data_IF_780535348912
#
_entry.id   IF_780535348912
#
_cell.length_a   1.000
_cell.length_b   1.000
_cell.length_c   1.000
_cell.angle_alpha   90.00
_cell.angle_beta   90.00
_cell.angle_gamma   90.00
#
_symmetry.space_group_name_H-M   'P 1'
#
loop_
_entity.id
_entity.type
_entity.pdbx_description
1 polymer ?
#
# COMPACT_ATOMS: atom_id res chain seq x y z
N UNK A 1 67.20 50.74 35.80
CA UNK A 1 66.39 51.08 35.08
C UNK A 1 66.48 49.93 34.35
N UNK A 2 65.15 49.12 33.74
CA UNK A 2 65.49 48.33 32.88
C UNK A 2 65.21 48.25 31.54
N UNK A 3 65.79 47.79 30.68
CA UNK A 3 65.69 47.21 29.26
C UNK A 3 66.18 45.70 28.72
N UNK A 4 65.18 45.05 28.55
CA UNK A 4 65.60 43.50 27.99
C UNK A 4 65.60 43.50 27.01
N UNK A 5 66.57 43.33 26.12
CA UNK A 5 66.05 42.99 24.43
C UNK A 5 66.21 41.17 24.11
N UNK A 6 65.49 41.14 24.07
CA UNK A 6 65.32 39.72 23.38
C UNK A 6 65.92 39.59 21.93
N UNK A 7 66.57 38.64 21.49
CA UNK A 7 67.15 38.09 20.00
C UNK A 7 65.69 36.81 19.84
N UNK A 8 65.34 36.74 18.86
CA UNK A 8 64.73 35.75 18.29
C UNK A 8 64.95 34.68 17.13
N UNK A 9 65.08 33.62 17.13
CA UNK A 9 65.70 33.47 15.90
C UNK A 9 64.79 32.48 15.02
N UNK A 10 65.07 33.39 13.81
CA UNK A 10 64.34 32.44 12.47
C UNK A 10 64.56 31.05 12.61
N UNK A 11 63.40 30.19 11.90
CA UNK A 11 63.65 28.88 11.81
C UNK A 11 62.67 28.00 12.06
N UNK A 12 61.64 28.74 10.85
CA UNK A 12 59.53 27.78 11.54
C UNK A 12 59.24 27.73 9.83
N UNK A 13 59.96 27.97 8.95
CA UNK A 13 59.40 27.81 7.46
C UNK A 13 59.54 26.70 6.81
N UNK A 14 60.25 25.96 7.56
CA UNK A 14 60.16 24.69 6.60
C UNK A 14 58.99 23.26 7.03
N UNK A 15 58.61 23.44 8.05
CA UNK A 15 57.38 22.59 8.35
C UNK A 15 56.07 22.40 8.14
N UNK A 16 55.70 23.11 6.80
CA UNK A 16 54.33 23.45 6.26
C UNK A 16 54.07 22.85 4.92
N UNK A 17 54.78 22.05 4.90
CA UNK A 17 54.79 21.98 2.75
C UNK A 17 54.32 19.89 3.13
N UNK A 18 54.71 19.63 4.38
CA UNK A 18 54.49 17.99 4.15
C UNK A 18 52.84 17.71 5.01
N UNK A 19 52.16 18.24 5.26
CA UNK A 19 51.09 17.99 6.38
C UNK A 19 49.63 18.21 5.30
N UNK A 20 49.84 18.82 4.12
CA UNK A 20 48.79 19.01 3.54
C UNK A 20 48.41 17.98 2.01
N UNK A 21 49.10 17.10 2.01
CA UNK A 21 48.68 15.71 0.99
C UNK A 21 48.42 14.45 1.71
N UNK A 22 48.53 14.42 2.99
CA UNK A 22 47.63 13.79 3.89
C UNK A 22 46.37 13.26 3.90
N UNK A 23 45.78 14.22 4.04
CA UNK A 23 44.08 14.56 4.19
C UNK A 23 43.60 13.89 2.55
N UNK A 24 44.06 13.66 1.55
CA UNK A 24 43.17 13.57 0.26
C UNK A 24 42.54 11.95 0.33
N UNK A 25 43.43 11.03 0.81
CA UNK A 25 43.04 9.92 0.55
C UNK A 25 42.06 8.64 0.89
N UNK A 26 41.10 9.72 1.86
CA UNK A 26 39.99 9.27 2.50
C UNK A 26 38.77 9.20 2.17
N UNK A 27 38.64 9.85 0.62
CA UNK A 27 37.27 10.14 0.35
C UNK A 27 36.93 8.87 -0.86
N UNK A 28 36.56 7.61 0.09
CA UNK A 28 35.80 6.41 -0.47
C UNK A 28 34.48 7.46 -1.03
N UNK A 29 34.17 5.87 -2.27
CA UNK A 29 33.09 6.98 -2.58
C UNK A 29 31.99 6.31 -1.44
N UNK A 30 31.07 7.33 -1.34
CA UNK A 30 30.08 7.32 -0.52
C UNK A 30 29.02 6.82 -1.46
N UNK A 31 28.57 5.26 -1.21
CA UNK A 31 27.94 5.03 -2.00
C UNK A 31 26.23 5.58 -1.45
N UNK A 32 25.90 6.62 -1.85
CA UNK A 32 23.89 7.56 -1.37
C UNK A 32 23.16 6.48 -1.90
N UNK A 33 23.04 5.90 -0.54
CA UNK A 33 21.94 5.13 0.10
C UNK A 33 20.70 6.28 -0.40
N UNK A 34 19.98 5.90 -1.70
CA UNK A 34 18.51 6.81 -1.76
C UNK A 34 17.85 5.94 -0.94
N UNK A 35 18.10 7.05 -0.14
CA UNK A 35 16.89 6.45 0.98
C UNK A 35 15.46 7.61 0.38
N UNK A 36 14.89 6.99 -0.42
CA UNK A 36 14.13 7.44 -1.29
C UNK A 36 13.09 7.92 -0.30
N UNK A 37 12.28 9.12 0.44
CA UNK A 37 11.48 9.03 1.51
C UNK A 37 10.10 8.40 0.66
N UNK A 38 9.90 7.63 1.55
CA UNK A 38 8.80 6.84 1.26
C UNK A 38 7.35 7.86 0.08
N UNK A 39 7.23 7.98 -0.80
CA UNK A 39 6.42 7.86 -1.84
C UNK A 39 5.11 8.28 -1.46
N UNK A 40 4.57 8.99 -2.16
CA UNK A 40 3.10 8.80 -1.14
C UNK A 40 2.28 8.03 -1.61
N UNK A 41 2.15 6.92 -2.30
CA UNK A 41 1.16 5.64 -3.13
C UNK A 41 2.56 4.66 -2.66
N UNK A 42 1.70 3.39 -3.09
CA UNK A 42 2.81 2.21 -2.84
C UNK A 42 3.06 1.43 -4.39
N UNK A 43 3.96 1.72 -4.88
CA UNK A 43 4.46 1.15 -6.28
C UNK A 43 3.54 -0.30 -6.16
N UNK A 44 3.57 -0.74 -7.61
CA UNK A 44 3.05 -1.78 -7.78
C UNK A 44 3.93 -3.00 -7.28
N UNK A 45 5.29 -3.33 -7.24
CA UNK A 45 6.08 -4.39 -6.74
C UNK A 45 5.49 -4.39 -4.76
N UNK A 46 5.54 -3.46 -4.24
CA UNK A 46 4.98 -3.77 -2.88
C UNK A 46 3.14 -4.26 -2.58
N UNK A 47 2.68 -3.69 -3.71
CA UNK A 47 1.25 -4.38 -3.55
C UNK A 47 1.41 -5.82 -4.27
N UNK A 48 1.89 -6.16 -4.79
CA UNK A 48 2.25 -7.56 -5.74
C UNK A 48 3.12 -8.39 -4.23
N UNK A 49 4.12 -8.01 -3.61
CA UNK A 49 4.41 -8.90 -2.73
C UNK A 49 3.36 -8.36 -1.35
N UNK A 50 2.55 -7.98 -0.90
CA UNK A 50 1.54 -7.67 0.31
C UNK A 50 0.70 -8.76 -0.32
N UNK A 51 -0.14 -8.73 -1.52
CA UNK A 51 -0.62 -9.53 -2.29
C UNK A 51 -0.53 -11.10 -2.01
N UNK A 52 0.74 -11.52 -2.34
CA UNK A 52 1.48 -13.09 -2.61
C UNK A 52 1.59 -13.24 -1.26
N UNK A 53 1.73 -12.56 -0.27
CA UNK A 53 1.66 -12.96 1.45
C UNK A 53 0.50 -13.13 1.77
N UNK A 54 -0.76 -12.82 1.60
CA UNK A 54 -1.95 -12.87 1.40
C UNK A 54 -2.83 -13.97 1.20
N UNK A 55 -2.60 -13.80 0.05
CA UNK A 55 -3.16 -14.99 -0.77
C UNK A 55 -2.78 -16.25 -1.01
N UNK A 56 -0.90 -16.23 -0.36
CA UNK A 56 -0.13 -17.33 -0.56
C UNK A 56 0.40 -17.77 -1.89
N UNK A 57 1.38 -18.28 -2.05
CA UNK A 57 2.26 -18.52 -2.85
C UNK A 57 1.91 -18.56 -4.27
N UNK A 58 0.91 -19.18 -4.95
CA UNK A 58 0.19 -20.05 -5.86
C UNK A 58 -0.40 -18.63 -6.94
N UNK A 59 0.13 -17.47 -6.88
CA UNK A 59 -0.69 -16.87 -7.51
C UNK A 59 0.15 -15.85 -8.58
N UNK A 60 0.10 -16.49 -9.67
CA UNK A 60 1.19 -15.62 -10.79
C UNK A 60 -0.42 -15.13 -11.35
N UNK A 61 -1.34 -14.82 -11.44
CA UNK A 61 -2.61 -14.14 -11.73
C UNK A 61 -2.10 -12.40 -11.25
N UNK A 62 -1.82 -12.72 -9.95
CA UNK A 62 -1.86 -11.27 -9.04
C UNK A 62 -1.68 -10.27 -10.08
N UNK A 63 0.03 -10.59 -10.38
CA UNK A 63 1.11 -9.36 -10.83
C UNK A 63 -0.23 -8.78 -11.86
N UNK A 64 -0.47 -9.55 -12.31
CA UNK A 64 -1.32 -8.76 -13.76
C UNK A 64 -2.77 -8.21 -13.66
N UNK A 65 -3.03 -8.70 -12.49
CA UNK A 65 -4.31 -8.01 -12.17
C UNK A 65 -3.74 -6.78 -11.38
N UNK A 66 -2.47 -6.72 -10.82
CA UNK A 66 -2.42 -4.84 -9.87
C UNK A 66 -1.99 -4.39 -11.39
N UNK A 67 -0.90 -4.82 -12.28
CA UNK A 67 -0.26 -3.92 -12.95
C UNK A 67 -1.61 -3.44 -14.20
N UNK A 68 -2.81 -4.03 -14.49
CA UNK A 68 -3.97 -3.72 -14.98
C UNK A 68 -4.71 -2.35 -14.22
N UNK A 69 -4.74 -2.92 -13.29
CA UNK A 69 -5.17 -1.69 -11.97
C UNK A 69 -4.43 -0.61 -12.04
N UNK A 70 -2.81 -0.79 -11.72
CA UNK A 70 -2.02 0.05 -11.72
C UNK A 70 -1.91 1.20 -13.24
N UNK A 71 -1.91 0.56 -14.09
CA UNK A 71 -1.89 1.30 -15.82
C UNK A 71 -3.62 2.06 -15.90
N UNK A 72 -4.33 1.71 -15.05
CA UNK A 72 -5.92 2.54 -15.27
C UNK A 72 -5.59 3.65 -14.38
N UNK A 73 -5.21 3.77 -12.86
CA UNK A 73 -5.63 4.50 -12.00
C UNK A 73 -4.59 4.94 -11.24
N UNK A 74 -3.46 4.56 -11.62
CA UNK A 74 -1.84 5.04 -11.53
C UNK A 74 -1.90 4.41 -10.21
N UNK A 75 -1.06 4.40 -8.75
CA UNK A 75 -0.21 4.03 -7.98
C UNK A 75 -1.16 4.51 -6.75
N UNK A 76 -1.70 3.01 -5.86
CA UNK A 76 -2.80 3.73 -4.82
C UNK A 76 -2.12 3.87 -3.81
N UNK A 77 -2.63 5.10 -2.89
CA UNK A 77 -2.05 5.35 -1.45
C UNK A 77 -2.79 4.39 -0.38
N UNK A 78 -3.64 3.94 -0.26
CA UNK A 78 -3.79 2.37 0.51
C UNK A 78 -3.95 1.06 0.27
N UNK A 79 -3.75 0.07 1.02
CA UNK A 79 -4.59 -1.10 0.70
C UNK A 79 -5.57 -1.49 1.76
N UNK A 80 -6.08 -2.61 1.44
CA UNK A 80 -7.15 -3.35 2.57
C UNK A 80 -6.75 -4.78 2.08
N UNK A 81 -6.32 -5.25 3.72
CA UNK A 81 -5.82 -7.31 3.54
C UNK A 81 -7.55 -7.64 4.22
N UNK A 82 -8.06 -8.44 3.98
CA UNK A 82 -9.31 -9.12 5.09
C UNK A 82 -10.05 -9.91 4.07
N UNK A 83 -10.66 -10.61 4.75
CA UNK A 83 -11.41 -11.38 4.73
C UNK A 83 -13.21 -11.60 5.10
N UNK A 84 -13.96 -11.88 3.91
CA UNK A 84 -15.42 -11.96 3.84
C UNK A 84 -16.14 -13.50 3.85
N UNK A 85 -16.41 -13.73 5.33
CA UNK A 85 -16.65 -15.13 5.95
C UNK A 85 -18.05 -15.33 6.33
N UNK A 86 -18.28 -16.87 5.67
CA UNK A 86 -19.04 -17.95 6.04
C UNK A 86 -20.19 -18.07 7.13
N UNK A 87 -20.37 -17.31 7.78
CA UNK A 87 -21.44 -17.00 9.07
C UNK A 87 -22.86 -16.04 8.56
N UNK A 88 -22.00 -14.76 8.14
CA UNK A 88 -22.65 -13.60 8.25
C UNK A 88 -23.56 -13.57 7.12
N UNK A 89 -23.86 -14.40 5.99
CA UNK A 89 -24.55 -14.08 5.08
C UNK A 89 -25.39 -14.83 5.29
N UNK A 90 -26.61 -13.72 5.45
CA UNK A 90 -27.93 -13.57 6.08
C UNK A 90 -28.44 -12.79 4.84
N UNK A 91 -29.49 -13.44 4.03
CA UNK A 91 -30.51 -12.54 3.26
C UNK A 91 -30.28 -11.94 1.70
N UNK A 92 -28.48 -12.46 1.70
CA UNK A 92 -28.50 -11.79 0.32
C UNK A 92 -27.14 -10.59 1.07
N UNK A 93 -26.48 -10.36 1.59
CA UNK A 93 -25.84 -9.61 2.29
C UNK A 93 -24.48 -10.00 2.52
N UNK A 94 -22.96 -9.85 2.03
CA UNK A 94 -21.85 -9.97 2.79
C UNK A 94 -20.92 -9.14 3.40
N UNK A 95 -20.64 -9.68 4.63
CA UNK A 95 -20.10 -8.80 5.80
C UNK A 95 -18.67 -9.33 5.32
N UNK A 96 -17.89 -8.60 5.46
CA UNK A 96 -16.45 -8.24 5.93
C UNK A 96 -15.08 -7.77 6.82
N UNK A 97 -14.08 -7.86 7.07
CA UNK A 97 -13.46 -7.08 7.97
C UNK A 97 -11.65 -7.24 7.50
N UNK A 98 -11.19 -6.15 8.35
CA UNK A 98 -9.61 -6.35 7.48
C UNK A 98 -9.07 -5.04 8.25
N UNK A 99 -7.57 -4.72 7.60
CA UNK A 99 -7.02 -3.72 8.04
C UNK A 99 -6.33 -3.29 6.38
N UNK A 100 -6.81 -1.47 6.68
CA UNK A 100 -6.31 -0.78 6.06
C UNK A 100 -4.77 -0.21 6.29
N UNK A 101 -4.22 -0.50 5.48
CA UNK A 101 -2.71 -0.07 5.35
C UNK A 101 -2.52 1.45 4.25
N UNK A 102 -2.33 2.33 5.18
CA UNK A 102 -2.04 4.23 4.35
C UNK A 102 -1.16 4.15 4.81
N UNK A 103 -0.04 5.21 3.90
CA UNK A 103 1.90 5.28 3.69
C UNK A 103 1.58 6.17 4.68
N UNK A 104 0.85 7.14 5.09
CA UNK A 104 1.33 8.15 6.02
C UNK A 104 0.23 8.21 7.33
N UNK A 105 -0.53 6.99 7.64
CA UNK A 105 -1.40 7.70 8.41
C UNK A 105 -1.61 6.12 9.17
N UNK A 106 -0.47 5.16 8.95
CA UNK A 106 -0.50 3.93 9.70
C UNK A 106 -1.43 2.92 9.34
N UNK A 107 -1.77 1.87 10.43
CA UNK A 107 -2.52 1.17 9.92
C UNK A 107 -3.99 0.74 10.94
N UNK A 108 -5.14 0.22 10.14
CA UNK A 108 -6.92 0.99 10.69
C UNK A 108 -7.56 -0.28 10.42
N UNK A 109 -8.25 -0.66 11.74
CA UNK A 109 -9.04 -2.25 11.37
C UNK A 109 -10.49 -1.34 10.75
N UNK A 110 -10.61 -1.94 9.61
CA UNK A 110 -12.06 -1.64 8.99
C UNK A 110 -13.25 -2.71 8.66
N UNK A 111 -14.22 -2.83 8.80
CA UNK A 111 -15.16 -3.51 8.12
C UNK A 111 -16.29 -3.07 6.94
N UNK A 112 -16.61 -3.69 5.86
CA UNK A 112 -17.32 -3.64 5.55
C UNK A 112 -18.87 -4.58 4.89
N UNK A 113 -20.18 -3.77 4.42
CA UNK A 113 -21.06 -4.67 4.19
C UNK A 113 -21.48 -4.50 2.07
N UNK A 114 -21.98 -5.48 1.88
CA UNK A 114 -22.76 -5.25 0.52
C UNK A 114 -23.23 -6.00 0.04
N UNK A 115 -24.17 -6.09 -1.25
CA UNK A 115 -24.78 -7.17 -1.91
C UNK A 115 -23.94 -8.23 -2.04
N UNK A 116 -24.51 -9.57 -1.63
CA UNK A 116 -23.80 -10.81 -2.02
C UNK A 116 -24.93 -11.75 -2.90
N UNK A 117 -24.28 -12.40 -4.13
CA UNK A 117 -24.83 -12.93 -5.17
C UNK A 117 -24.64 -14.89 -4.51
N UNK A 118 -23.85 -15.02 -4.11
CA UNK A 118 -24.17 -16.12 -3.38
C UNK A 118 -24.42 -16.92 -2.35
N UNK A 119 -23.97 -17.80 -1.97
CA UNK A 119 -23.88 -18.93 -0.62
C UNK A 119 -22.57 -19.65 -0.05
N UNK A 120 -21.68 -19.30 -1.58
CA UNK A 120 -20.15 -20.22 -2.21
C UNK A 120 -19.42 -19.27 -1.05
N UNK A 121 -19.33 -19.41 0.05
CA UNK A 121 -18.21 -19.73 1.06
C UNK A 121 -17.72 -20.31 1.81
N UNK A 122 -16.70 -21.80 1.75
CA UNK A 122 -16.59 -22.87 2.09
C UNK A 122 -15.66 -22.19 3.65
N UNK A 123 -16.10 -22.96 5.02
CA UNK A 123 -16.28 -22.55 6.01
C UNK A 123 -14.95 -21.41 6.33
N UNK A 124 -13.83 -21.65 5.84
CA UNK A 124 -12.32 -20.71 6.30
C UNK A 124 -12.99 -18.88 5.29
N UNK A 125 -13.79 -18.64 4.57
CA UNK A 125 -13.57 -17.60 4.18
C UNK A 125 -12.98 -17.38 3.01
N UNK A 126 -13.32 -16.14 2.58
CA UNK A 126 -12.41 -15.45 1.31
C UNK A 126 -11.88 -14.37 1.51
N UNK A 127 -10.53 -14.26 1.14
CA UNK A 127 -10.01 -13.39 0.93
C UNK A 127 -9.93 -12.54 -0.32
N UNK A 128 -10.04 -11.26 0.53
CA UNK A 128 -10.03 -9.86 -0.56
C UNK A 128 -8.73 -8.78 -0.25
N UNK A 129 -8.18 -8.37 -1.15
CA UNK A 129 -7.33 -7.00 -1.22
C UNK A 129 -8.06 -5.94 -1.98
N UNK A 130 -8.06 -5.14 -1.12
CA UNK A 130 -8.51 -3.97 -2.06
C UNK A 130 -7.57 -2.53 -2.02
N UNK A 131 -7.34 -2.39 -3.55
CA UNK A 131 -6.89 -1.29 -3.43
C UNK A 131 -7.24 0.11 -3.54
N UNK A 132 -6.24 0.90 -2.67
CA UNK A 132 -7.33 2.74 -2.14
C UNK A 132 -6.56 3.25 -2.87
N UNK A 133 -7.36 4.58 -4.01
CA UNK A 133 -6.37 5.85 -4.39
C UNK A 133 -7.58 6.71 -4.10
N UNK A 134 -6.74 8.37 -4.05
CA UNK A 134 -6.67 9.22 -3.83
C UNK A 134 -7.72 9.50 -2.55
N UNK A 135 -7.07 8.51 -1.61
CA UNK A 135 -7.71 8.80 0.04
C UNK A 135 -6.82 9.68 0.59
N UNK A 136 -7.54 11.15 0.99
CA UNK A 136 -7.60 12.11 1.70
C UNK A 136 -7.03 12.06 3.21
N UNK A 137 -7.82 11.07 3.31
CA UNK A 137 -7.82 11.13 4.65
C UNK A 137 -8.39 9.50 5.19
N UNK A 138 -8.05 8.67 6.56
CA UNK A 138 -8.42 7.51 6.80
C UNK A 138 -9.85 7.83 7.09
N UNK A 139 -10.82 8.77 7.42
CA UNK A 139 -12.13 8.98 8.47
C UNK A 139 -12.69 9.01 6.76
N UNK A 140 -12.22 9.49 5.24
CA UNK A 140 -12.73 9.60 4.28
C UNK A 140 -12.96 8.20 3.19
N UNK A 141 -12.37 6.98 3.87
CA UNK A 141 -13.00 5.79 3.43
C UNK A 141 -14.30 5.27 3.79
N UNK A 142 -14.71 5.55 5.24
CA UNK A 142 -15.96 5.55 5.60
C UNK A 142 -17.10 5.97 5.57
N UNK A 143 -17.84 5.18 4.22
CA UNK A 143 -18.83 5.68 3.31
C UNK A 143 -19.15 4.54 2.26
N UNK A 144 -19.82 4.75 1.52
CA UNK A 144 -20.71 3.91 0.48
C UNK A 144 -20.03 4.08 -0.55
N UNK A 145 -19.57 3.08 -1.36
CA UNK A 145 -19.17 2.79 -2.93
C UNK A 145 -19.73 2.20 -3.60
N UNK A 146 -20.47 2.87 -4.93
CA UNK A 146 -20.91 2.02 -5.76
C UNK A 146 -20.24 1.07 -7.23
N UNK A 147 -20.75 0.07 -7.73
CA UNK A 147 -19.63 -0.56 -9.16
C UNK A 147 -19.75 0.30 -10.26
N UNK A 148 -18.51 0.79 -10.85
CA UNK A 148 -18.32 1.02 -11.81
C UNK A 148 -18.68 -0.11 -13.03
N UNK A 149 -19.36 0.08 -13.86
CA UNK A 149 -20.08 -0.25 -15.00
C UNK A 149 -18.69 -0.60 -15.65
N UNK A 150 -18.86 -2.23 -16.34
CA UNK A 150 -17.42 -2.59 -17.31
C UNK A 150 -16.76 -2.58 -16.73
N UNK A 151 -16.00 -2.65 -15.25
CA UNK A 151 -14.86 -2.51 -14.61
C UNK A 151 -14.25 -3.93 -14.18
N UNK A 152 -14.96 -4.75 -14.44
CA UNK A 152 -14.46 -6.42 -14.51
C UNK A 152 -13.43 -6.67 -15.03
N UNK A 153 -12.65 -7.24 -14.29
CA UNK A 153 -11.37 -7.86 -14.90
C UNK A 153 -11.07 -9.18 -14.70
N UNK A 154 -10.60 -10.46 -15.16
CA UNK A 154 -10.33 -11.71 -14.98
C UNK A 154 -9.35 -12.23 -15.59
N UNK A 155 -7.82 -12.44 -14.72
CA UNK A 155 -6.57 -12.84 -15.19
C UNK A 155 -5.80 -14.25 -14.25
N UNK A 156 -5.69 -15.14 -14.82
CA UNK A 156 -4.51 -16.22 -13.94
C UNK A 156 -5.73 -16.74 -12.60
N UNK A 157 -6.65 -16.52 -12.75
CA UNK A 157 -7.59 -16.90 -11.30
C UNK A 157 -7.77 -15.59 -10.30
N UNK A 158 -7.62 -14.68 -10.85
CA UNK A 158 -7.47 -12.89 -9.89
C UNK A 158 -8.26 -12.32 -10.72
N UNK A 159 -9.63 -11.85 -9.94
CA UNK A 159 -10.56 -10.44 -10.31
C UNK A 159 -10.49 -9.94 -10.10
N UNK A 160 -11.06 -8.84 -10.21
CA UNK A 160 -11.32 -7.08 -9.76
C UNK A 160 -12.35 -6.71 -10.62
N UNK A 161 -12.45 -5.96 -10.01
CA UNK A 161 -14.01 -5.17 -10.00
C UNK A 161 -13.58 -3.42 -9.54
N UNK A 162 -14.43 -2.54 -10.04
CA UNK A 162 -14.01 -0.85 -9.78
C UNK A 162 -15.07 -0.43 -8.78
N UNK A 163 -14.75 0.11 -7.47
CA UNK A 163 -16.02 0.69 -7.02
C UNK A 163 -15.45 2.23 -6.94
N UNK A 164 -16.62 3.38 -6.87
CA UNK A 164 -16.19 4.94 -6.85
C UNK A 164 -16.98 5.26 -5.76
N UNK A 165 -16.30 6.33 -5.05
CA UNK A 165 -17.16 7.29 -4.35
C UNK A 165 -16.43 8.82 -4.50
N UNK A 166 -17.32 9.74 -5.20
CA UNK A 166 -16.24 11.01 -5.77
C UNK A 166 -14.88 10.77 -6.13
N UNK A 167 -14.06 10.99 -5.70
CA UNK A 167 -12.95 10.81 -6.56
C UNK A 167 -12.05 10.26 -6.08
N UNK A 168 -12.50 8.98 -4.81
CA UNK A 168 -11.65 8.03 -4.28
C UNK A 168 -12.15 6.40 -5.23
N UNK A 169 -10.92 5.93 -4.94
CA UNK A 169 -11.40 4.91 -6.05
C UNK A 169 -10.87 3.46 -5.01
N UNK A 170 -11.97 2.34 -4.59
CA UNK A 170 -11.60 1.25 -4.60
C UNK A 170 -11.64 0.30 -5.30
N UNK A 171 -10.53 -0.74 -5.37
CA UNK A 171 -10.10 -1.51 -6.61
C UNK A 171 -10.11 -3.11 -5.66
N UNK A 172 -11.12 -4.30 -5.60
CA UNK A 172 -10.97 -4.94 -4.63
C UNK A 172 -10.47 -6.10 -5.35
N UNK A 173 -9.71 -7.32 -5.73
CA UNK A 173 -8.87 -8.11 -5.83
C UNK A 173 -9.36 -9.26 -5.21
N UNK A 174 -9.27 -10.10 -5.98
CA UNK A 174 -9.98 -11.58 -5.35
C UNK A 174 -9.55 -12.87 -5.95
N UNK A 175 -8.93 -13.77 -5.45
CA UNK A 175 -8.50 -15.25 -5.75
C UNK A 175 -9.23 -16.45 -5.88
N UNK A 176 -9.46 -17.50 -7.15
CA UNK A 176 -9.93 -18.48 -7.20
C UNK A 176 -11.64 -18.46 -7.44
N UNK A 177 -12.34 -19.16 -6.75
CA UNK A 177 -13.96 -19.31 -6.72
C UNK A 177 -14.11 -17.53 -6.39
N UNK A 178 -13.81 -17.25 -5.91
CA UNK A 178 -13.80 -15.43 -5.48
C UNK A 178 -13.83 -14.27 -6.73
N UNK A 179 -12.68 -15.19 -7.51
CA UNK A 179 -12.44 -13.82 -8.20
C UNK A 179 -13.21 -14.22 -9.28
N UNK A 180 -14.39 -15.03 -10.05
CA UNK A 180 -15.60 -15.32 -10.95
C UNK A 180 -16.87 -14.21 -10.60
N UNK A 181 -17.34 -15.40 -8.70
CA UNK A 181 -18.25 -14.58 -8.58
C UNK A 181 -18.67 -12.83 -7.99
N UNK A 182 -17.23 -12.49 -7.58
CA UNK A 182 -16.52 -11.42 -6.97
C UNK A 182 -16.72 -9.90 -7.75
N UNK A 183 -17.18 -10.41 -9.17
CA UNK A 183 -16.93 -9.29 -10.96
C UNK A 183 -18.52 -8.85 -10.47
N UNK A 184 -19.39 -8.94 -9.97
CA UNK A 184 -20.62 -8.33 -9.90
C UNK A 184 -21.07 -7.59 -8.78
N UNK A 185 -20.01 -7.26 -7.84
CA UNK A 185 -20.52 -6.02 -6.67
C UNK A 185 -20.83 -4.54 -6.91
N UNK A 186 -22.39 -4.40 -7.00
CA UNK A 186 -22.83 -3.10 -7.35
C UNK A 186 -22.51 -2.09 -6.39
N UNK A 187 -21.76 -2.61 -4.68
CA UNK A 187 -21.84 -1.60 -3.48
C UNK A 187 -21.07 -2.28 -2.88
N UNK A 188 -20.28 -1.38 -1.97
CA UNK A 188 -19.50 -1.77 -0.75
C UNK A 188 -19.58 -0.58 0.33
N UNK A 189 -20.27 -0.75 1.68
CA UNK A 189 -20.15 0.24 2.73
C UNK A 189 -19.09 0.18 3.54
N UNK A 190 -18.68 0.97 3.69
CA UNK A 190 -16.94 0.74 4.23
C UNK A 190 -17.48 1.24 5.88
N UNK A 191 -17.19 0.96 7.53
CA UNK A 191 -17.64 1.18 8.48
C UNK A 191 -16.25 1.34 9.60
N UNK A 192 -16.15 1.65 10.12
CA UNK A 192 -15.04 1.74 11.26
C UNK A 192 -15.45 0.42 12.18
N UNK A 193 -16.48 0.46 12.96
CA UNK A 193 -17.22 -0.37 13.77
C UNK A 193 -17.96 -1.31 12.56
N UNK A 194 -18.02 -2.77 13.24
CA UNK A 194 -18.42 -3.92 12.62
C UNK A 194 -20.39 -3.76 12.79
N UNK A 195 -21.13 -3.85 11.80
CA UNK A 195 -22.81 -3.47 11.95
C UNK A 195 -23.47 -4.58 10.71
N UNK A 196 -24.39 -4.63 11.49
CA UNK A 196 -25.49 -5.41 10.81
C UNK A 196 -25.96 -4.79 9.58
N UNK A 197 -26.36 -3.44 9.64
CA UNK A 197 -26.56 -2.48 8.68
C UNK A 197 -26.12 -2.48 7.36
N UNK A 198 -26.48 -2.53 6.26
CA UNK A 198 -25.27 -2.73 5.05
C UNK A 198 -26.12 -1.15 4.20
N UNK A 199 -27.17 -0.71 4.51
CA UNK A 199 -27.60 0.50 4.36
C UNK A 199 -27.16 1.58 5.40
#
# INVERSE_FOLDING_TARGET
MTASTRTAPFGWIKAALATAMAMMALAGPASAQNTQAPGSNYNQNEIVAAGHKFFGSVSGGLASVVENAVKQYGEPNGYILGEEGSGAIVAGARYGEGELYTRNAGVHKIFWQGPSIGWDFGGDGARVMMLIYNLPTVEAIYRRYVGVNGSAYLVGGFGMTVLSNDNIIVVPVRSGVGARLGINMGYLKFTQKPTWNPF
#
